data_IF_345273614935
#
_entry.id   IF_345273614935
#
_cell.length_a   1.000
_cell.length_b   1.000
_cell.length_c   1.000
_cell.angle_alpha   90.00
_cell.angle_beta   90.00
_cell.angle_gamma   90.00
#
_symmetry.space_group_name_H-M   'P 1'
#
loop_
_entity.id
_entity.type
_entity.pdbx_description
1 polymer ?
#
# COMPACT_ATOMS: atom_id res chain seq x y z
N UNK A 1 -26.17 -3.14 -2.21
CA UNK A 1 -25.17 -2.47 -1.33
C UNK A 1 -23.70 -2.95 -2.20
N UNK A 2 -22.49 -2.38 -2.56
CA UNK A 2 -21.67 -3.54 -3.19
C UNK A 2 -20.59 -3.02 -2.30
N UNK A 3 -20.03 -3.55 -1.60
CA UNK A 3 -19.40 -4.33 -0.60
C UNK A 3 -18.19 -5.36 -1.33
N UNK A 4 -18.04 -5.62 -2.53
CA UNK A 4 -17.29 -6.60 -3.12
C UNK A 4 -15.77 -5.69 -3.66
N UNK A 5 -15.15 -7.02 -3.99
CA UNK A 5 -13.93 -6.70 -5.11
C UNK A 5 -14.14 -6.54 -6.02
N UNK A 6 -14.42 -5.84 -7.21
CA UNK A 6 -14.95 -5.70 -8.73
C UNK A 6 -13.51 -5.67 -9.48
N UNK A 7 -13.18 -6.56 -10.41
CA UNK A 7 -12.09 -6.96 -11.57
C UNK A 7 -13.04 -6.81 -12.79
N UNK A 8 -12.33 -5.38 -13.52
CA UNK A 8 -12.53 -4.88 -14.69
C UNK A 8 -11.73 -5.34 -16.03
N UNK A 9 -11.68 -6.37 -16.44
CA UNK A 9 -10.68 -7.21 -17.42
C UNK A 9 -10.47 -6.04 -18.57
N UNK A 10 -9.32 -5.58 -19.47
CA UNK A 10 -8.90 -5.12 -20.52
C UNK A 10 -8.11 -6.15 -21.10
N UNK A 11 -7.67 -5.48 -22.49
CA UNK A 11 -7.13 -6.21 -23.43
C UNK A 11 -5.43 -5.91 -22.49
N UNK A 12 -4.79 -5.32 -22.18
CA UNK A 12 -3.25 -5.18 -21.64
C UNK A 12 -3.58 -5.10 -20.21
N UNK A 13 -4.51 -4.23 -19.80
CA UNK A 13 -4.47 -4.23 -18.01
C UNK A 13 -6.01 -4.61 -17.65
N UNK A 14 -5.73 -5.40 -16.43
CA UNK A 14 -7.38 -5.25 -15.95
C UNK A 14 -7.11 -4.32 -14.15
N UNK A 15 -8.30 -3.63 -13.80
CA UNK A 15 -8.74 -2.53 -13.47
C UNK A 15 -9.48 -3.13 -12.07
N UNK A 16 -9.06 -3.26 -11.04
CA UNK A 16 -9.27 -4.17 -9.42
C UNK A 16 -10.01 -2.88 -8.55
N UNK A 17 -11.21 -2.73 -8.23
CA UNK A 17 -11.66 -1.52 -7.21
C UNK A 17 -12.61 -2.60 -6.15
N UNK A 18 -12.57 -1.49 -4.77
CA UNK A 18 -13.45 -1.85 -4.23
C UNK A 18 -14.21 -0.87 -3.81
N UNK A 19 -15.84 -1.15 -3.98
CA UNK A 19 -16.67 -0.08 -3.72
C UNK A 19 -17.59 -0.63 -2.85
N UNK A 20 -17.86 0.40 -1.23
CA UNK A 20 -18.37 0.14 -0.08
C UNK A 20 -19.67 1.36 -0.58
N UNK A 21 -20.67 0.91 -0.20
CA UNK A 21 -22.45 1.61 -0.52
C UNK A 21 -21.92 3.20 -1.29
N UNK A 22 -21.54 2.72 -2.56
CA UNK A 22 -21.40 3.49 -3.45
C UNK A 22 -19.96 4.12 -3.65
N UNK A 23 -18.95 4.37 -2.64
CA UNK A 23 -18.12 4.97 -2.42
C UNK A 23 -17.14 4.14 -2.71
N UNK A 24 -16.43 4.51 -3.74
CA UNK A 24 -14.70 3.54 -4.30
C UNK A 24 -13.55 4.08 -2.97
N UNK A 25 -13.18 2.72 -2.53
CA UNK A 25 -12.45 2.74 -1.31
C UNK A 25 -10.56 3.22 -2.14
N UNK A 26 -10.83 2.17 -3.09
CA UNK A 26 -9.27 2.14 -3.78
C UNK A 26 -9.77 1.85 -5.22
N UNK A 27 -8.71 1.82 -6.16
CA UNK A 27 -8.68 1.24 -7.24
C UNK A 27 -7.24 1.41 -7.94
N UNK A 28 -6.58 -0.01 -8.29
CA UNK A 28 -5.51 -0.48 -9.04
C UNK A 28 -5.89 -1.06 -10.32
N UNK A 29 -4.68 -0.41 -10.93
CA UNK A 29 -4.74 -1.22 -12.37
C UNK A 29 -3.24 -2.03 -12.58
N UNK A 30 -3.39 -3.67 -12.92
CA UNK A 30 -2.62 -4.21 -12.64
C UNK A 30 -2.26 -4.57 -14.05
N UNK A 31 -1.00 -4.98 -14.02
CA UNK A 31 -0.68 -5.85 -15.86
C UNK A 31 -0.79 -6.64 -16.06
N UNK A 32 -0.95 -7.91 -14.91
CA UNK A 32 -1.11 -9.23 -14.73
C UNK A 32 -1.99 -9.68 -13.71
N UNK A 33 -2.88 -10.69 -13.93
CA UNK A 33 -3.64 -11.49 -12.60
C UNK A 33 -3.07 -12.70 -13.29
N UNK A 34 -2.12 -12.86 -12.14
CA UNK A 34 -1.32 -14.42 -11.99
C UNK A 34 -2.57 -15.28 -11.47
N UNK A 35 -3.17 -15.49 -10.68
CA UNK A 35 -3.76 -16.21 -9.83
C UNK A 35 -5.28 -15.89 -9.15
N UNK A 36 -6.42 -16.28 -9.18
CA UNK A 36 -7.34 -16.05 -9.14
C UNK A 36 -8.51 -17.18 -8.49
N UNK A 37 -8.73 -17.30 -7.46
CA UNK A 37 -9.90 -17.92 -6.51
C UNK A 37 -10.64 -17.34 -5.59
N UNK A 38 -12.11 -17.71 -5.42
CA UNK A 38 -12.84 -17.27 -4.25
C UNK A 38 -12.17 -16.76 -3.37
N UNK A 39 -11.33 -17.07 -2.64
CA UNK A 39 -10.38 -16.13 -1.62
C UNK A 39 -9.29 -15.45 -1.85
N UNK A 40 -8.35 -16.06 -3.08
CA UNK A 40 -7.00 -15.22 -2.94
C UNK A 40 -7.02 -14.52 -4.59
N UNK A 41 -6.42 -13.27 -5.17
CA UNK A 41 -6.08 -13.27 -6.02
C UNK A 41 -4.61 -12.83 -6.02
N UNK A 42 -3.71 -13.06 -7.07
CA UNK A 42 -2.64 -12.34 -7.26
C UNK A 42 -1.50 -11.59 -8.62
N UNK A 43 -1.22 -10.35 -8.68
CA UNK A 43 -1.29 -9.99 -9.56
C UNK A 43 0.47 -9.43 -9.59
N UNK A 44 0.59 -8.48 -10.69
CA UNK A 44 1.98 -8.44 -11.54
C UNK A 44 1.72 -7.02 -11.74
N UNK A 45 2.59 -6.11 -11.70
CA UNK A 45 3.08 -4.77 -11.74
C UNK A 45 1.57 -3.98 -11.48
N UNK A 46 1.39 -3.17 -10.57
CA UNK A 46 0.40 -2.96 -9.57
C UNK A 46 1.00 -1.20 -10.07
N UNK A 47 -0.14 -0.37 -9.36
CA UNK A 47 -0.25 1.29 -9.43
C UNK A 47 -1.46 1.61 -9.76
N UNK A 48 -1.73 1.75 -8.22
CA UNK A 48 -3.42 2.60 -7.99
C UNK A 48 -3.44 3.49 -7.05
N UNK A 49 -4.75 3.44 -6.46
CA UNK A 49 -5.19 4.62 -5.23
C UNK A 49 -6.13 4.53 -4.52
N UNK A 50 -5.26 4.94 -3.30
CA UNK A 50 -6.31 4.17 -2.45
C UNK A 50 -6.80 5.99 -1.40
N UNK A 51 -8.18 5.65 -1.81
CA UNK A 51 -8.84 7.29 -1.43
C UNK A 51 -9.23 7.66 0.15
N UNK A 52 -8.55 7.49 0.93
CA UNK A 52 -8.63 7.78 2.69
C UNK A 52 -10.07 8.69 3.02
N UNK A 53 -10.36 8.36 4.59
CA UNK A 53 -11.74 9.05 4.59
C UNK A 53 -11.35 10.58 4.99
N UNK A 54 -10.21 11.24 4.68
CA UNK A 54 -10.15 12.19 5.40
C UNK A 54 -9.73 13.20 4.16
N UNK A 55 -10.25 12.28 3.06
CA UNK A 55 -9.94 13.08 1.98
C UNK A 55 -8.54 13.07 1.19
N UNK A 56 -7.52 13.07 1.71
CA UNK A 56 -6.07 12.39 0.77
C UNK A 56 -6.22 11.58 0.09
N UNK A 57 -5.19 11.25 -0.64
CA UNK A 57 -5.13 10.09 -1.87
C UNK A 57 -4.23 9.56 -1.22
N UNK A 58 -3.77 7.92 -1.17
CA UNK A 58 -2.39 7.36 -1.92
C UNK A 58 -2.30 7.31 -2.79
N UNK A 59 -1.23 7.23 -3.70
CA UNK A 59 -0.76 6.92 -4.64
C UNK A 59 0.33 5.61 -4.65
N UNK A 60 0.16 4.19 -5.20
CA UNK A 60 0.40 3.46 -4.63
C UNK A 60 1.08 2.35 -6.02
N UNK A 61 3.05 2.27 -6.63
CA UNK A 61 2.89 1.20 -6.94
C UNK A 61 3.83 0.27 -6.38
N UNK A 62 3.81 -1.20 -6.83
CA UNK A 62 4.51 -2.35 -6.36
C UNK A 62 4.24 -3.22 -7.54
N UNK A 63 5.66 -4.35 -7.40
CA UNK A 63 6.03 -4.82 -8.27
C UNK A 63 4.86 -6.32 -8.42
N UNK A 64 4.37 -6.37 -7.23
CA UNK A 64 3.79 -7.93 -7.22
C UNK A 64 2.60 -7.64 -6.19
N UNK A 65 1.37 -8.53 -5.82
CA UNK A 65 0.71 -8.11 -4.67
C UNK A 65 -0.26 -9.61 -4.73
N UNK A 66 -0.74 -9.37 -3.25
CA UNK A 66 -1.76 -10.53 -3.46
C UNK A 66 -2.91 -9.44 -2.40
N UNK A 67 -4.22 -10.21 -2.57
CA UNK A 67 -5.28 -9.65 -2.09
C UNK A 67 -5.89 -10.82 -1.41
N UNK A 68 -5.96 -11.09 -0.05
CA UNK A 68 -7.39 -11.77 0.72
C UNK A 68 -8.75 -10.49 0.63
N UNK A 69 -9.58 -11.68 -0.61
CA UNK A 69 -11.01 -11.18 -0.57
C UNK A 69 -11.90 -11.03 0.31
N UNK A 70 -11.90 -11.95 1.08
CA UNK A 70 -12.86 -12.40 2.45
C UNK A 70 -12.35 -11.11 3.50
N UNK A 71 -11.10 -10.79 3.51
CA UNK A 71 -11.10 -9.85 4.99
C UNK A 71 -10.64 -8.45 4.22
N UNK A 72 -10.42 -8.59 2.66
CA UNK A 72 -9.77 -7.22 1.91
C UNK A 72 -8.66 -7.10 2.70
N UNK A 73 -7.91 -7.62 3.07
CA UNK A 73 -6.17 -7.50 3.05
C UNK A 73 -5.19 -7.58 1.60
N UNK A 74 -4.43 -6.85 2.23
CA UNK A 74 -3.58 -6.65 0.72
C UNK A 74 -2.24 -7.06 1.64
N UNK A 75 -1.24 -7.61 0.46
CA UNK A 75 0.01 -7.95 0.54
C UNK A 75 1.08 -7.58 -0.60
N UNK A 76 1.42 -6.26 -0.67
CA UNK A 76 2.18 -5.60 -2.00
C UNK A 76 3.81 -5.88 -1.52
N UNK A 77 4.33 -6.48 -2.81
CA UNK A 77 5.72 -6.84 -2.54
C UNK A 77 6.66 -6.72 -3.54
N UNK A 78 7.60 -7.03 -3.93
CA UNK A 78 8.82 -6.85 -5.26
C UNK A 78 9.15 -5.02 -4.94
N UNK A 79 8.63 -4.12 -4.05
CA UNK A 79 9.22 -2.71 -3.94
C UNK A 79 8.23 -2.33 -4.30
N UNK A 80 8.09 -1.16 -3.12
CA UNK A 80 6.34 -0.81 -2.99
C UNK A 80 6.73 1.55 -2.79
N UNK A 81 6.13 1.52 -3.27
CA UNK A 81 6.47 3.47 -2.97
C UNK A 81 5.01 3.30 -2.97
N UNK A 82 4.84 4.36 -1.45
CA UNK A 82 3.21 4.81 -1.43
C UNK A 82 3.15 6.60 -1.18
N UNK A 83 2.59 7.18 -1.86
CA UNK A 83 2.88 8.75 -1.59
C UNK A 83 1.36 9.12 -1.37
N UNK A 84 1.51 10.15 -0.36
CA UNK A 84 -0.14 10.67 0.19
C UNK A 84 -0.09 11.90 -0.72
N UNK A 85 -0.79 12.73 -1.20
CA UNK A 85 -1.42 13.71 -2.27
C UNK A 85 -1.12 14.98 -1.67
N UNK A 86 -1.44 14.38 0.05
CA UNK A 86 -1.48 15.97 1.25
C UNK A 86 0.24 16.21 2.03
N UNK A 87 0.56 15.44 1.37
CA UNK A 87 1.98 15.06 2.35
C UNK A 87 2.32 13.43 2.79
N UNK A 88 3.44 12.62 2.41
CA UNK A 88 3.90 12.04 3.15
C UNK A 88 4.06 10.61 2.05
N UNK A 89 5.15 9.85 2.62
CA UNK A 89 5.62 9.47 1.41
C UNK A 89 6.59 7.67 2.25
N UNK A 90 6.27 6.36 1.82
CA UNK A 90 6.67 5.54 2.17
C UNK A 90 7.36 4.60 0.98
N UNK A 91 8.37 3.86 1.48
CA UNK A 91 9.31 2.89 0.70
C UNK A 91 9.26 1.75 1.15
N UNK A 92 9.23 0.78 0.69
CA UNK A 92 9.53 -0.75 1.56
C UNK A 92 9.63 -1.68 0.58
N UNK A 93 10.39 -2.87 1.24
CA UNK A 93 10.31 -4.06 -0.10
C UNK A 93 8.78 -4.81 -0.13
N UNK A 94 8.16 -4.89 0.83
CA UNK A 94 6.90 -4.98 1.01
C UNK A 94 5.98 -4.47 1.86
N UNK A 95 4.34 -4.33 1.52
CA UNK A 95 3.78 -3.86 2.80
C UNK A 95 2.30 -4.70 3.13
N UNK A 96 2.39 -5.30 4.26
CA UNK A 96 0.89 -5.74 4.50
C UNK A 96 -0.25 -4.59 4.86
N UNK A 97 -1.35 -4.49 4.35
CA UNK A 97 -2.27 -3.93 5.37
C UNK A 97 -3.43 -4.59 5.26
N UNK A 98 -3.66 -4.79 6.79
CA UNK A 98 -4.99 -5.86 7.21
C UNK A 98 -5.98 -3.91 7.41
N UNK A 99 -6.88 -4.72 6.73
CA UNK A 99 -8.02 -3.41 6.44
C UNK A 99 -9.16 -3.06 8.04
N UNK A 100 -9.51 -4.40 8.37
CA UNK A 100 -9.98 -4.37 9.45
C UNK A 100 -9.76 -3.17 10.87
N UNK A 101 -8.58 -3.24 10.93
CA UNK A 101 -8.26 -2.28 12.11
C UNK A 101 -7.43 -1.48 11.43
N UNK A 102 -6.66 -0.77 10.20
CA UNK A 102 -6.64 -0.66 9.34
C UNK A 102 -4.34 -0.25 9.75
N UNK A 103 -4.16 -1.33 10.52
CA UNK A 103 -2.81 -1.88 10.55
C UNK A 103 -1.73 -2.21 8.98
N UNK A 104 -1.17 -1.36 8.67
CA UNK A 104 -0.03 -1.30 7.65
C UNK A 104 1.32 -1.25 8.44
N UNK A 105 2.36 -2.79 7.93
CA UNK A 105 3.25 -3.15 8.12
C UNK A 105 3.82 -2.94 7.31
N UNK A 106 5.26 -2.38 7.16
CA UNK A 106 6.08 -2.31 5.95
C UNK A 106 7.39 -3.07 6.29
N UNK A 107 8.37 -3.80 5.69
CA UNK A 107 9.47 -4.40 6.07
C UNK A 107 10.39 -4.27 4.46
N UNK A 108 11.20 -3.78 5.31
CA UNK A 108 12.77 -3.57 4.29
C UNK A 108 12.72 -5.34 3.79
N UNK A 109 14.09 -4.99 3.32
CA UNK A 109 14.91 -6.18 2.74
C UNK A 109 16.59 -6.32 2.80
N UNK A 110 17.17 -6.89 3.35
CA UNK A 110 19.03 -7.21 3.24
C UNK A 110 19.06 -5.78 4.15
N UNK A 111 19.77 -5.05 3.51
CA UNK A 111 20.54 -3.64 3.89
C UNK A 111 19.85 -2.47 3.61
N UNK A 112 18.49 -2.83 2.94
CA UNK A 112 17.53 -1.82 2.45
C UNK A 112 16.18 -1.78 3.49
N UNK A 113 16.47 -0.37 4.07
CA UNK A 113 15.32 -0.20 5.24
C UNK A 113 14.39 0.38 4.79
N UNK A 114 13.24 0.06 5.62
CA UNK A 114 12.00 1.13 5.27
C UNK A 114 11.90 2.39 5.63
N UNK A 115 11.86 3.48 4.48
CA UNK A 115 11.91 4.79 4.66
C UNK A 115 10.10 5.43 4.54
N UNK A 116 10.29 5.84 5.53
CA UNK A 116 9.18 6.89 5.86
C UNK A 116 9.02 8.25 6.08
N UNK A 117 8.43 9.15 5.37
CA UNK A 117 8.73 10.64 5.48
C UNK A 117 7.13 10.97 5.63
N UNK A 118 7.60 11.99 6.91
CA UNK A 118 5.57 12.83 6.80
C UNK A 118 5.85 14.01 8.12
N UNK A 119 5.48 14.75 7.81
CA UNK A 119 5.56 15.82 8.22
C UNK A 119 7.02 16.34 8.62
N UNK A 120 7.73 16.63 7.92
CA UNK A 120 9.19 17.30 8.23
C UNK A 120 10.35 16.29 9.07
N UNK A 121 9.61 15.05 9.30
CA UNK A 121 10.21 13.99 10.06
C UNK A 121 10.17 12.39 8.92
N UNK A 122 11.79 12.08 8.54
CA UNK A 122 11.83 10.66 8.28
C UNK A 122 12.06 9.86 9.47
N UNK A 123 11.75 8.59 9.30
CA UNK A 123 11.93 7.75 10.23
C UNK A 123 12.40 6.68 8.99
N UNK A 124 13.89 6.04 9.51
CA UNK A 124 14.27 4.25 8.94
C UNK A 124 13.89 3.18 9.83
N UNK A 125 13.83 2.09 8.80
CA UNK A 125 13.96 0.80 10.32
C UNK A 125 13.62 -0.58 9.50
N UNK A 126 14.23 -1.35 10.25
CA UNK A 126 14.06 -2.95 9.32
C UNK A 126 12.45 -3.42 9.48
N UNK A 127 11.37 -2.50 10.03
CA UNK A 127 9.95 -2.84 10.24
C UNK A 127 9.19 -1.62 10.48
N UNK A 128 8.36 -0.95 9.92
CA UNK A 128 7.79 -0.07 10.61
C UNK A 128 5.91 -0.53 10.48
N UNK A 129 5.34 -0.29 11.77
CA UNK A 129 3.85 -0.69 11.60
C UNK A 129 3.27 1.03 11.56
N UNK A 130 2.14 1.49 10.39
CA UNK A 130 1.61 2.80 10.88
C UNK A 130 -0.16 2.34 10.12
N UNK A 131 -0.65 3.29 9.97
CA UNK A 131 -2.33 3.27 9.15
C UNK A 131 -2.16 3.64 7.77
N UNK A 132 -2.65 3.48 7.09
CA UNK A 132 -3.14 3.87 5.65
C UNK A 132 -3.16 5.16 5.71
N UNK A 133 -2.82 6.52 6.58
CA UNK A 133 -2.87 7.84 7.15
C UNK A 133 -1.12 8.12 7.36
N UNK A 134 -0.36 7.04 7.56
CA UNK A 134 0.92 7.46 7.90
C UNK A 134 1.03 7.86 9.06
N UNK A 135 -0.02 7.37 10.26
CA UNK A 135 0.09 8.16 11.22
C UNK A 135 0.44 7.32 12.61
N UNK A 136 0.62 7.93 13.50
CA UNK A 136 1.16 7.03 14.64
C UNK A 136 2.52 5.83 14.33
N UNK A 137 3.42 6.25 13.67
CA UNK A 137 4.28 4.81 13.49
C UNK A 137 5.36 4.39 14.32
N UNK A 138 5.12 3.00 14.49
CA UNK A 138 5.96 2.01 14.74
C UNK A 138 7.13 1.63 14.50
N UNK A 139 8.20 2.31 14.74
CA UNK A 139 9.36 1.34 13.71
C UNK A 139 10.66 0.05 15.12
N UNK A 140 10.88 -0.70 14.26
CA UNK A 140 11.37 -1.66 14.95
C UNK A 140 12.88 -2.22 13.77
N UNK A 141 14.05 -2.49 15.10
CA UNK A 141 14.84 -2.66 14.08
C UNK A 141 15.76 -1.99 13.00
N UNK A 142 17.15 -1.27 14.32
CA UNK A 142 17.82 -0.31 13.48
C UNK A 142 16.96 1.04 12.82
N UNK A 143 16.19 1.28 13.99
CA UNK A 143 15.33 2.53 13.96
C UNK A 143 16.05 3.71 14.27
N UNK A 144 15.68 4.76 12.68
CA UNK A 144 16.67 6.24 12.93
C UNK A 144 15.34 7.19 13.03
N UNK A 145 15.48 8.65 13.66
CA UNK A 145 14.69 9.04 13.36
C UNK A 145 15.15 10.29 12.92
N UNK A 146 14.92 11.18 11.75
CA UNK A 146 15.66 12.65 11.40
C UNK A 146 14.43 13.83 10.97
N UNK A 147 14.92 14.79 11.42
CA UNK A 147 14.13 15.71 10.80
C UNK A 147 14.45 16.44 9.75
N UNK A 148 13.81 16.80 8.20
CA UNK A 148 14.07 17.46 7.55
C UNK A 148 14.69 16.25 6.45
N UNK A 149 13.76 15.53 6.51
CA UNK A 149 13.90 14.75 5.14
C UNK A 149 13.16 14.76 3.91
N UNK A 150 13.29 14.34 3.05
CA UNK A 150 13.69 14.37 1.77
C UNK A 150 12.63 13.16 0.79
N UNK A 151 11.54 13.11 -0.40
CA UNK A 151 11.63 12.06 -1.18
C UNK A 151 12.78 11.66 -1.56
N UNK A 152 12.90 10.55 -1.74
CA UNK A 152 14.20 10.21 -2.36
C UNK A 152 13.26 8.44 -3.29
N UNK A 153 13.11 8.39 -4.24
CA UNK A 153 12.44 6.94 -4.80
C UNK A 153 13.37 6.24 -5.11
N UNK A 154 14.80 6.72 -5.29
CA UNK A 154 15.93 5.61 -6.16
C UNK A 154 16.24 4.61 -4.38
#
# INVERSE_FOLDING_TARGET
>A
SDNGITITPKVKNSTISRTVNGKKLWEFTVGEVVSQNEDNMAFKDIKGKVYLDNGDVMDITAGSGKAQVKNNDFKLESGVLARLQKGGFLKAESVEWLAKNDVLTALGKDKVQVKLIKDDIQVTADQLTTSSKLEQVKAKGNALLEKGGQYDEN
#
